data_IF_079867043318
#
_entry.id   IF_079867043318
#
_cell.length_a   1.000
_cell.length_b   1.000
_cell.length_c   1.000
_cell.angle_alpha   90.00
_cell.angle_beta   90.00
_cell.angle_gamma   90.00
#
_symmetry.space_group_name_H-M   'P 1'
#
loop_
_entity.id
_entity.type
_entity.pdbx_description
1 polymer ?
#
# COMPACT_ATOMS: atom_id res chain seq x y z
N UNK A 1 17.87 -41.11 -33.27
CA UNK A 1 16.76 -40.39 -33.55
C UNK A 1 15.98 -39.18 -32.49
N UNK A 2 16.62 -38.36 -31.99
CA UNK A 2 16.42 -37.01 -31.12
C UNK A 2 14.94 -36.43 -31.42
N UNK A 3 14.00 -37.00 -30.62
CA UNK A 3 12.08 -36.27 -30.68
C UNK A 3 12.99 -34.72 -30.35
N UNK A 4 12.77 -33.30 -30.97
CA UNK A 4 12.65 -32.62 -30.80
C UNK A 4 11.08 -32.10 -30.86
N UNK A 5 10.27 -31.30 -30.01
CA UNK A 5 8.96 -31.18 -30.26
C UNK A 5 8.93 -29.71 -30.30
N UNK A 6 8.63 -28.99 -31.49
CA UNK A 6 8.69 -27.93 -32.14
C UNK A 6 7.54 -26.49 -31.63
N UNK A 7 7.72 -26.81 -30.76
CA UNK A 7 7.00 -25.65 -29.73
C UNK A 7 7.52 -25.00 -28.74
N UNK A 8 8.82 -24.92 -28.29
CA UNK A 8 9.93 -24.32 -28.12
C UNK A 8 9.56 -22.50 -28.24
N UNK A 9 9.05 -21.90 -28.05
CA UNK A 9 8.92 -20.51 -28.52
C UNK A 9 9.20 -20.31 -27.38
N UNK A 10 10.23 -18.85 -27.23
CA UNK A 10 10.87 -18.69 -25.83
C UNK A 10 9.71 -17.44 -25.32
N UNK A 11 9.19 -17.62 -24.49
CA UNK A 11 8.24 -16.73 -23.45
C UNK A 11 8.94 -15.50 -23.09
N UNK A 12 8.98 -14.78 -24.17
CA UNK A 12 9.48 -13.23 -23.55
C UNK A 12 8.02 -12.77 -23.31
N UNK A 13 7.74 -12.58 -22.04
CA UNK A 13 6.73 -11.44 -21.45
C UNK A 13 7.48 -10.12 -21.45
N UNK A 14 7.42 -9.09 -21.70
CA UNK A 14 7.99 -7.78 -21.54
C UNK A 14 8.19 -7.26 -19.64
N UNK A 15 9.42 -6.87 -19.87
CA UNK A 15 9.32 -6.27 -18.60
C UNK A 15 8.39 -5.36 -17.67
N UNK A 16 7.28 -4.61 -18.64
CA UNK A 16 6.38 -4.09 -18.45
C UNK A 16 5.29 -4.78 -18.27
N UNK A 17 4.76 -6.61 -18.49
CA UNK A 17 4.24 -7.45 -18.23
C UNK A 17 3.13 -7.37 -18.98
N UNK A 18 2.69 -6.51 -19.83
CA UNK A 18 1.79 -6.19 -20.93
C UNK A 18 1.60 -7.59 -21.85
N UNK A 19 0.51 -8.62 -21.73
CA UNK A 19 0.81 -9.69 -22.12
C UNK A 19 0.17 -9.10 -23.64
N UNK A 20 1.19 -9.51 -24.90
CA UNK A 20 0.38 -8.83 -25.87
C UNK A 20 1.11 -9.98 -27.14
N UNK A 21 0.32 -10.10 -28.26
CA UNK A 21 0.42 -10.59 -29.42
C UNK A 21 0.27 -12.54 -29.28
N UNK A 22 0.61 -13.44 -29.60
CA UNK A 22 0.01 -14.59 -29.83
C UNK A 22 -0.77 -15.13 -28.91
N UNK A 23 0.43 -14.58 -27.76
CA UNK A 23 0.19 -15.38 -25.95
C UNK A 23 -1.32 -14.67 -25.58
N UNK A 24 -1.45 -13.20 -25.78
CA UNK A 24 -2.53 -12.75 -25.57
C UNK A 24 -3.81 -13.20 -26.47
N UNK A 25 -3.70 -13.83 -27.50
CA UNK A 25 -4.51 -13.98 -28.46
C UNK A 25 -4.95 -15.30 -28.03
N UNK A 26 -4.30 -16.32 -27.56
CA UNK A 26 -4.50 -18.23 -27.24
C UNK A 26 -4.87 -18.03 -25.50
N UNK A 27 -4.55 -17.04 -25.08
CA UNK A 27 -4.62 -16.69 -23.58
C UNK A 27 -6.78 -16.30 -24.07
N UNK A 28 -6.98 -15.60 -24.74
CA UNK A 28 -8.47 -15.22 -24.90
C UNK A 28 -9.31 -15.81 -25.42
N UNK A 29 -8.47 -16.74 -26.28
CA UNK A 29 -8.92 -17.95 -27.31
C UNK A 29 -9.73 -18.97 -25.91
N UNK A 30 -8.31 -19.74 -24.77
CA UNK A 30 -8.60 -20.11 -23.83
C UNK A 30 -10.01 -19.77 -23.31
N UNK A 31 -9.91 -18.38 -22.61
CA UNK A 31 -11.31 -17.75 -22.45
C UNK A 31 -12.56 -17.91 -22.86
N UNK A 32 -12.31 -17.53 -24.94
CA UNK A 32 -13.63 -17.91 -25.21
C UNK A 32 -14.08 -19.12 -25.48
N UNK A 33 -13.50 -20.43 -25.14
CA UNK A 33 -13.67 -21.76 -25.04
C UNK A 33 -13.95 -22.03 -23.96
N UNK A 34 -13.85 -21.40 -23.31
CA UNK A 34 -13.93 -21.63 -21.81
C UNK A 34 -14.92 -20.82 -20.90
N UNK A 35 -16.13 -19.91 -21.11
CA UNK A 35 -17.09 -19.06 -21.00
C UNK A 35 -17.43 -19.60 -19.67
N UNK A 36 -17.71 -18.99 -18.56
CA UNK A 36 -18.84 -18.86 -17.46
C UNK A 36 -19.83 -19.34 -17.54
N UNK A 37 -20.18 -20.34 -17.16
CA UNK A 37 -21.98 -20.91 -17.12
C UNK A 37 -22.62 -19.67 -17.41
N UNK A 38 -23.43 -19.07 -18.14
CA UNK A 38 -24.13 -17.65 -18.83
C UNK A 38 -24.13 -16.86 -19.08
N UNK A 39 -22.72 -16.72 -19.52
CA UNK A 39 -22.49 -15.29 -20.51
C UNK A 39 -22.74 -15.21 -21.44
N UNK A 40 -24.19 -14.10 -21.41
CA UNK A 40 -24.35 -13.98 -22.94
C UNK A 40 -23.11 -13.40 -23.64
N UNK A 41 -22.84 -13.50 -24.99
CA UNK A 41 -21.80 -12.89 -25.86
C UNK A 41 -21.85 -11.68 -26.01
N UNK A 42 -21.47 -11.18 -24.66
CA UNK A 42 -21.03 -9.71 -25.00
C UNK A 42 -20.01 -9.50 -25.27
N UNK A 43 -19.38 -8.98 -26.71
CA UNK A 43 -17.93 -9.38 -27.40
C UNK A 43 -16.79 -8.48 -26.66
N UNK A 44 -17.24 -7.47 -25.95
CA UNK A 44 -15.43 -6.74 -25.57
C UNK A 44 -15.32 -6.88 -24.01
N UNK A 45 -14.27 -8.28 -24.26
CA UNK A 45 -13.02 -8.50 -23.43
C UNK A 45 -12.45 -7.60 -22.64
N UNK A 46 -12.30 -7.72 -21.61
CA UNK A 46 -11.13 -6.73 -20.93
C UNK A 46 -9.47 -6.45 -22.00
N UNK A 47 -9.83 -6.34 -23.30
CA UNK A 47 -8.48 -6.00 -23.82
C UNK A 47 -8.49 -4.64 -24.70
N UNK A 48 -7.50 -4.32 -24.27
CA UNK A 48 -7.00 -2.82 -24.44
C UNK A 48 -6.92 -2.69 -26.11
N UNK A 49 -6.93 -1.47 -26.81
CA UNK A 49 -7.08 -1.16 -28.11
C UNK A 49 -5.83 -1.82 -28.88
N UNK A 50 -4.55 -2.00 -28.22
CA UNK A 50 -3.48 -2.33 -28.73
C UNK A 50 -3.26 -3.97 -28.42
N UNK A 51 -4.26 -4.47 -28.06
CA UNK A 51 -4.44 -6.13 -27.64
C UNK A 51 -3.69 -6.42 -26.13
N UNK A 52 -3.76 -5.50 -25.35
CA UNK A 52 -3.17 -5.94 -24.08
C UNK A 52 -4.57 -6.57 -22.87
N UNK A 53 -3.69 -6.86 -22.20
CA UNK A 53 -5.00 -7.29 -21.16
C UNK A 53 -4.20 -7.16 -19.89
N UNK A 54 -4.72 -5.77 -18.82
CA UNK A 54 -4.76 -5.93 -17.66
C UNK A 54 -5.28 -6.74 -16.95
N UNK A 55 -4.38 -7.24 -15.73
CA UNK A 55 -4.87 -8.23 -14.85
C UNK A 55 -6.09 -7.60 -13.67
N UNK A 56 -5.94 -6.28 -13.73
CA UNK A 56 -7.01 -5.72 -12.78
C UNK A 56 -8.69 -5.09 -14.07
N UNK A 57 -8.31 -5.05 -15.10
CA UNK A 57 -9.24 -5.21 -16.54
C UNK A 57 -9.75 -6.76 -16.45
N UNK A 58 -8.93 -7.76 -15.88
CA UNK A 58 -9.67 -8.99 -16.26
C UNK A 58 -10.31 -9.29 -14.62
N UNK A 59 -9.84 -8.89 -13.56
CA UNK A 59 -10.67 -9.15 -12.44
C UNK A 59 -11.63 -8.25 -12.37
N UNK A 60 -11.89 -6.94 -12.66
CA UNK A 60 -12.87 -6.57 -12.82
C UNK A 60 -14.29 -7.14 -13.98
N UNK A 61 -13.92 -7.74 -14.77
CA UNK A 61 -14.84 -8.32 -15.74
C UNK A 61 -14.79 -9.69 -15.02
N UNK A 62 -13.98 -10.78 -14.20
CA UNK A 62 -14.34 -11.45 -13.80
C UNK A 62 -15.29 -11.40 -12.36
N UNK A 63 -14.95 -10.22 -11.70
CA UNK A 63 -16.10 -9.99 -10.60
C UNK A 63 -17.37 -9.10 -11.06
N UNK A 64 -17.97 -9.30 -12.24
CA UNK A 64 -19.12 -8.46 -12.32
C UNK A 64 -18.89 -7.12 -12.73
N UNK A 65 -18.01 -6.29 -12.03
CA UNK A 65 -18.10 -4.67 -11.69
C UNK A 65 -18.36 -4.08 -13.12
N UNK A 66 -18.00 -4.67 -13.85
CA UNK A 66 -18.15 -4.32 -15.30
C UNK A 66 -19.38 -4.43 -16.00
N UNK A 67 -20.50 -4.94 -15.54
CA UNK A 67 -21.63 -5.05 -16.09
C UNK A 67 -22.23 -7.00 -16.13
N UNK A 68 -21.55 -7.71 -15.47
CA UNK A 68 -22.14 -9.06 -15.32
C UNK A 68 -22.07 -9.45 -13.68
N UNK A 69 -23.46 -9.85 -13.93
CA UNK A 69 -24.03 -10.92 -12.58
C UNK A 69 -23.14 -12.42 -12.66
N UNK A 70 -21.99 -12.60 -11.66
CA UNK A 70 -21.63 -13.49 -11.75
C UNK A 70 -21.94 -13.89 -10.38
N UNK A 71 -22.66 -15.34 -10.29
CA UNK A 71 -23.07 -16.38 -9.32
C UNK A 71 -22.31 -17.42 -9.39
N UNK A 72 -21.24 -17.92 -8.42
CA UNK A 72 -20.68 -18.95 -8.24
C UNK A 72 -21.42 -19.93 -8.17
N UNK A 73 -21.07 -20.64 -9.35
CA UNK A 73 -22.24 -21.72 -9.33
C UNK A 73 -21.45 -22.85 -10.20
N UNK A 74 -20.69 -23.52 -8.99
CA UNK A 74 -19.80 -24.88 -8.79
C UNK A 74 -19.85 -25.50 -10.01
N UNK A 75 -18.77 -25.43 -11.06
CA UNK A 75 -18.89 -26.07 -12.05
C UNK A 75 -16.99 -26.44 -12.78
N UNK A 76 -16.45 -27.47 -12.10
CA UNK A 76 -14.99 -27.63 -12.21
C UNK A 76 -13.88 -27.29 -13.36
N UNK A 77 -14.53 -25.90 -14.23
CA UNK A 77 -13.75 -26.27 -15.11
C UNK A 77 -12.89 -24.54 -15.19
N UNK A 78 -13.20 -23.55 -14.18
CA UNK A 78 -12.47 -21.77 -14.49
C UNK A 78 -13.35 -21.56 -12.60
N UNK A 79 -12.01 -21.84 -12.24
CA UNK A 79 -11.80 -21.49 -10.73
C UNK A 79 -10.79 -19.88 -11.41
N UNK A 80 -11.27 -18.93 -10.14
CA UNK A 80 -10.13 -17.53 -10.13
C UNK A 80 -8.88 -18.17 -9.68
N UNK A 81 -8.49 -19.30 -8.83
CA UNK A 81 -7.42 -20.20 -8.96
C UNK A 81 -6.68 -20.55 -10.39
N UNK A 82 -7.72 -21.15 -11.44
CA UNK A 82 -6.99 -21.64 -12.37
C UNK A 82 -6.73 -20.32 -13.25
N UNK A 83 -7.02 -19.16 -13.15
CA UNK A 83 -6.82 -17.82 -14.26
C UNK A 83 -5.65 -17.70 -13.27
N UNK A 84 -5.23 -17.29 -11.74
CA UNK A 84 -4.22 -16.74 -10.89
C UNK A 84 -3.12 -17.95 -11.06
N UNK A 85 -3.36 -19.18 -11.57
CA UNK A 85 -2.19 -19.79 -11.67
C UNK A 85 -2.02 -20.46 -13.55
N UNK A 86 -2.67 -19.72 -13.72
CA UNK A 86 -2.36 -19.69 -15.97
C UNK A 86 -1.59 -18.45 -15.73
N UNK A 87 -1.89 -17.66 -15.32
CA UNK A 87 -1.33 -15.92 -15.59
C UNK A 87 -0.14 -15.74 -14.71
N UNK A 88 -0.08 -16.76 -13.45
CA UNK A 88 0.94 -16.29 -12.68
C UNK A 88 2.35 -17.77 -12.64
N UNK A 89 2.26 -18.44 -14.26
CA UNK A 89 3.00 -19.71 -14.21
C UNK A 89 3.00 -20.85 -13.03
N UNK A 90 1.79 -21.37 -12.78
CA UNK A 90 2.04 -22.38 -12.05
C UNK A 90 2.00 -22.89 -10.58
N UNK A 91 2.21 -21.64 -9.71
CA UNK A 91 2.45 -21.55 -8.34
C UNK A 91 1.40 -21.72 -7.68
N UNK A 92 0.53 -23.73 -7.33
CA UNK A 92 0.81 -23.92 -5.74
C UNK A 92 1.88 -24.51 -5.17
N UNK A 93 2.23 -23.53 -3.97
CA UNK A 93 3.60 -23.83 -3.33
C UNK A 93 3.11 -24.45 -1.97
N UNK A 94 1.86 -24.29 -2.01
CA UNK A 94 2.07 -26.37 -0.83
C UNK A 94 1.73 -27.22 -1.34
N UNK A 95 2.51 -28.48 -1.28
CA UNK A 95 2.26 -29.42 -1.39
C UNK A 95 2.37 -30.22 -3.12
N UNK A 96 3.60 -29.63 -3.70
CA UNK A 96 4.18 -29.99 -5.22
C UNK A 96 4.96 -30.35 -5.63
N UNK A 97 5.62 -31.56 -5.27
CA UNK A 97 7.10 -31.83 -5.73
C UNK A 97 7.57 -31.78 -7.05
N UNK A 98 6.72 -30.72 -7.45
CA UNK A 98 7.46 -30.01 -9.10
C UNK A 98 8.48 -28.33 -8.30
N UNK A 99 8.02 -27.77 -7.37
CA UNK A 99 9.09 -27.08 -6.73
C UNK A 99 10.64 -27.47 -6.89
N UNK A 100 10.88 -28.88 -6.37
CA UNK A 100 12.44 -29.77 -6.98
C UNK A 100 12.82 -29.92 -8.16
N UNK A 101 11.48 -29.38 -9.06
CA UNK A 101 11.77 -29.66 -10.72
C UNK A 101 12.01 -28.02 -11.43
N UNK A 102 12.15 -27.47 -10.13
CA UNK A 102 12.23 -25.52 -10.94
C UNK A 102 13.69 -25.82 -10.90
N UNK A 103 13.99 -25.24 -11.91
CA UNK A 103 15.47 -24.12 -12.12
C UNK A 103 14.96 -23.24 -11.18
N UNK A 104 16.65 -22.52 -11.07
CA UNK A 104 16.78 -21.35 -10.82
C UNK A 104 16.08 -20.17 -11.24
N UNK A 105 16.06 -20.21 -12.98
CA UNK A 105 15.54 -19.84 -14.29
C UNK A 105 13.92 -19.71 -13.89
N UNK A 106 13.44 -20.88 -13.75
CA UNK A 106 11.88 -20.92 -13.11
C UNK A 106 11.36 -20.33 -12.05
N UNK A 107 12.12 -20.56 -10.66
CA UNK A 107 11.97 -20.11 -9.85
C UNK A 107 12.27 -18.26 -9.72
N UNK A 108 12.97 -17.98 -10.57
CA UNK A 108 13.33 -16.07 -10.55
C UNK A 108 11.99 -15.73 -11.76
N UNK A 109 11.44 -16.55 -12.54
CA UNK A 109 10.47 -16.20 -13.38
C UNK A 109 9.04 -16.09 -12.52
N UNK A 110 9.15 -17.28 -11.48
CA UNK A 110 7.63 -17.06 -10.79
C UNK A 110 7.86 -15.74 -9.80
N UNK A 111 9.16 -15.94 -9.00
CA UNK A 111 8.98 -14.45 -8.17
C UNK A 111 8.69 -13.45 -8.75
N UNK A 112 8.88 -13.13 -10.12
CA UNK A 112 8.36 -11.68 -10.90
C UNK A 112 7.01 -11.79 -10.80
N UNK A 113 6.64 -12.54 -11.73
CA UNK A 113 5.69 -13.05 -11.74
C UNK A 113 4.61 -12.39 -10.28
N UNK A 114 4.97 -12.98 -9.14
CA UNK A 114 4.49 -12.99 -8.08
C UNK A 114 4.36 -11.22 -7.32
N UNK A 115 5.65 -10.93 -7.61
CA UNK A 115 5.84 -9.55 -7.14
C UNK A 115 5.35 -8.50 -7.76
N UNK A 116 5.50 -8.60 -9.07
CA UNK A 116 3.97 -7.76 -10.17
C UNK A 116 2.32 -7.92 -9.75
N UNK A 117 2.21 -9.24 -9.73
CA UNK A 117 0.74 -9.53 -9.09
C UNK A 117 0.49 -8.60 -7.99
N UNK A 118 1.19 -8.62 -6.89
CA UNK A 118 1.55 -8.36 -5.58
C UNK A 118 1.21 -6.33 -6.26
N UNK A 119 2.25 -6.26 -6.80
CA UNK A 119 2.16 -4.65 -7.35
C UNK A 119 1.10 -3.92 -8.15
N UNK A 120 0.44 -4.70 -8.79
CA UNK A 120 -0.93 -4.62 -9.52
C UNK A 120 -2.14 -4.50 -8.15
N UNK A 121 -2.18 -5.62 -7.52
CA UNK A 121 -3.13 -5.48 -6.63
C UNK A 121 -2.76 -4.39 -5.12
N UNK A 122 -1.55 -4.15 -5.02
CA UNK A 122 -1.73 -3.21 -4.12
C UNK A 122 -2.38 -1.76 -4.88
N UNK A 123 -1.59 -1.53 -6.16
CA UNK A 123 -2.74 -0.40 -6.99
C UNK A 123 -4.44 -0.19 -7.10
N UNK A 124 -4.78 -1.57 -6.64
CA UNK A 124 -6.31 -1.81 -7.28
C UNK A 124 -6.88 -1.72 -5.98
N UNK A 125 -5.83 -1.74 -5.26
CA UNK A 125 -6.77 -1.77 -3.47
C UNK A 125 -6.79 -0.12 -2.64
N UNK A 126 -5.42 0.61 -3.29
CA UNK A 126 -4.95 1.67 -3.41
C UNK A 126 -6.23 2.69 -4.10
N UNK A 127 -6.46 2.96 -5.28
CA UNK A 127 -7.51 2.81 -5.98
C UNK A 127 -8.62 3.04 -5.48
N UNK A 128 -9.33 1.81 -5.10
CA UNK A 128 -10.52 1.47 -4.24
C UNK A 128 -10.82 2.00 -3.01
N UNK A 129 -9.45 2.42 -1.97
CA UNK A 129 -9.42 2.96 -0.66
C UNK A 129 -9.52 4.37 -1.13
N UNK A 130 -9.10 5.32 -2.44
CA UNK A 130 -8.85 6.57 -2.68
C UNK A 130 -10.05 7.17 -3.38
N UNK A 131 -11.01 5.87 -4.03
CA UNK A 131 -12.30 5.77 -5.17
C UNK A 131 -13.24 7.60 -4.54
N UNK A 132 -13.73 7.03 -3.55
CA UNK A 132 -14.88 7.71 -2.25
C UNK A 132 -13.80 9.44 -2.33
N UNK A 133 -12.86 10.03 -1.81
CA UNK A 133 -11.83 11.14 -1.64
C UNK A 133 -11.75 11.15 -3.59
N UNK A 134 -11.97 10.81 -4.28
CA UNK A 134 -11.99 11.18 -5.67
C UNK A 134 -12.99 11.45 -6.47
N UNK A 135 -14.49 10.70 -6.07
CA UNK A 135 -15.70 11.04 -6.22
C UNK A 135 -15.79 12.61 -5.78
N UNK A 136 -15.83 12.84 -4.16
CA UNK A 136 -15.98 14.46 -3.35
C UNK A 136 -15.09 15.07 -4.40
N UNK A 137 -13.87 15.23 -4.61
CA UNK A 137 -12.91 15.69 -5.20
C UNK A 137 -13.66 16.30 -6.43
N UNK A 138 -13.95 15.53 -7.27
CA UNK A 138 -14.65 15.85 -8.41
C UNK A 138 -15.97 16.73 -8.13
N UNK A 139 -16.49 16.28 -7.42
CA UNK A 139 -18.51 16.40 -7.15
C UNK A 139 -17.66 18.41 -6.00
N UNK A 140 -17.27 18.46 -5.11
CA UNK A 140 -17.07 19.32 -4.24
C UNK A 140 -15.98 19.81 -4.27
N UNK A 141 -15.09 19.73 -5.22
CA UNK A 141 -13.79 20.11 -5.14
C UNK A 141 -12.56 19.59 -4.00
N UNK A 142 -11.42 19.97 -4.51
CA UNK A 142 -10.29 19.37 -3.19
C UNK A 142 -10.00 19.84 -1.83
N UNK A 143 -10.50 20.79 -1.47
CA UNK A 143 -10.65 21.31 0.46
C UNK A 143 -11.89 20.40 0.88
N UNK A 144 -13.07 20.44 0.37
CA UNK A 144 -14.03 19.58 0.49
C UNK A 144 -13.60 18.05 0.85
N UNK A 145 -12.38 17.41 -0.05
CA UNK A 145 -12.30 16.00 -0.23
C UNK A 145 -11.26 15.73 0.60
N UNK A 146 -10.31 16.62 1.05
CA UNK A 146 -9.63 16.25 2.13
C UNK A 146 -9.73 15.72 3.36
N UNK A 147 -11.16 15.39 3.96
CA UNK A 147 -10.96 14.46 5.35
C UNK A 147 -11.49 13.69 4.31
N UNK A 148 -11.72 13.06 3.75
CA UNK A 148 -11.93 11.81 2.40
C UNK A 148 -10.97 11.19 2.19
N UNK A 149 -9.94 12.14 2.21
CA UNK A 149 -7.92 11.53 1.92
C UNK A 149 -7.21 10.89 3.19
N UNK A 150 -8.22 12.15 4.48
CA UNK A 150 -7.07 11.64 5.58
C UNK A 150 -8.41 10.41 6.10
N UNK A 151 -9.12 10.07 5.85
CA UNK A 151 -9.96 8.61 6.30
C UNK A 151 -9.55 7.75 5.70
N UNK A 152 -9.30 7.84 4.31
CA UNK A 152 -8.53 6.77 3.36
C UNK A 152 -7.29 6.51 4.51
N UNK A 153 -6.70 7.27 4.87
CA UNK A 153 -5.15 7.05 5.44
C UNK A 153 -5.76 6.91 6.96
N UNK A 154 -6.53 7.28 7.57
CA UNK A 154 -6.63 6.68 8.94
C UNK A 154 -7.03 5.38 9.32
N UNK A 155 -7.96 4.75 8.30
CA UNK A 155 -8.16 3.67 7.95
C UNK A 155 -6.64 2.05 8.23
N UNK A 156 -5.45 3.00 8.05
CA UNK A 156 -4.60 2.18 8.03
C UNK A 156 -3.98 2.64 9.11
N UNK A 157 -4.66 3.31 10.61
CA UNK A 157 -3.50 3.46 11.13
C UNK A 157 -4.07 2.60 12.32
N UNK A 158 -3.13 1.54 12.97
CA UNK A 158 -3.36 1.04 14.48
C UNK A 158 -3.00 1.65 15.81
N UNK A 159 -3.14 1.07 16.95
CA UNK A 159 -3.00 1.60 18.16
C UNK A 159 -2.66 3.13 18.44
N UNK A 160 -1.22 3.26 18.24
CA UNK A 160 -0.97 4.91 18.32
C UNK A 160 -1.14 5.29 17.20
N UNK A 161 -1.02 5.02 16.23
CA UNK A 161 -0.53 5.50 14.79
C UNK A 161 -1.67 7.23 14.75
N UNK A 162 -2.80 7.29 14.86
CA UNK A 162 -3.52 8.56 14.87
C UNK A 162 -2.73 9.60 15.70
N UNK A 163 -2.60 9.07 16.84
CA UNK A 163 -1.86 10.25 17.48
C UNK A 163 -0.09 11.07 17.32
N UNK A 164 0.25 9.86 16.90
CA UNK A 164 1.95 9.85 16.35
C UNK A 164 1.86 10.66 14.76
N UNK A 165 0.45 10.63 13.96
CA UNK A 165 -0.10 11.57 13.11
C UNK A 165 -0.13 12.79 13.21
N UNK A 166 -1.15 13.02 14.30
CA UNK A 166 -1.72 14.46 14.46
C UNK A 166 -0.18 15.35 14.96
N UNK A 167 0.63 14.52 15.64
CA UNK A 167 1.67 14.94 16.01
C UNK A 167 2.83 15.56 15.16
N UNK A 168 2.76 14.34 13.96
CA UNK A 168 3.74 14.28 12.95
C UNK A 168 3.58 15.46 12.07
N UNK A 169 1.89 15.76 11.96
CA UNK A 169 1.47 16.55 10.52
C UNK A 169 1.55 18.20 11.77
N UNK A 170 1.58 17.69 12.99
CA UNK A 170 1.50 19.32 13.70
C UNK A 170 3.33 19.91 13.08
N UNK A 171 3.97 19.05 13.68
CA UNK A 171 5.45 19.15 13.13
C UNK A 171 5.51 19.78 11.55
N UNK A 172 5.39 19.12 10.69
CA UNK A 172 4.82 19.35 9.27
C UNK A 172 4.58 20.86 8.90
N UNK A 173 5.43 21.68 8.80
CA UNK A 173 5.22 22.85 8.24
C UNK A 173 5.15 22.94 7.01
N UNK A 174 5.60 22.35 6.45
CA UNK A 174 6.26 22.49 4.66
C UNK A 174 4.34 21.62 4.02
N UNK A 175 3.90 20.68 4.92
CA UNK A 175 2.58 19.90 4.58
C UNK A 175 3.11 18.76 3.47
N UNK A 176 4.02 18.24 3.17
CA UNK A 176 4.71 17.48 2.23
C UNK A 176 4.38 16.08 2.48
N UNK A 177 4.28 15.83 3.86
CA UNK A 177 4.19 15.11 5.07
C UNK A 177 5.22 14.09 4.47
N UNK A 178 6.95 14.71 5.05
CA UNK A 178 8.10 14.36 5.15
C UNK A 178 9.31 15.42 5.91
N UNK A 179 8.98 15.37 6.82
CA UNK A 179 9.90 16.10 8.36
C UNK A 179 11.22 16.28 7.76
N UNK A 180 12.03 17.91 7.62
CA UNK A 180 13.19 18.05 7.52
C UNK A 180 14.12 17.94 9.18
N UNK A 181 15.39 18.04 8.90
CA UNK A 181 15.90 17.94 10.02
C UNK A 181 14.97 18.88 11.42
N UNK A 182 15.13 20.08 11.17
CA UNK A 182 14.65 20.95 11.76
C UNK A 182 13.25 20.56 12.23
N UNK A 183 12.05 20.18 11.22
CA UNK A 183 10.58 19.88 11.51
C UNK A 183 11.02 18.27 12.65
N UNK A 184 12.00 17.23 12.32
CA UNK A 184 11.92 16.30 13.37
C UNK A 184 12.61 16.88 14.98
N UNK A 185 12.87 17.86 14.75
CA UNK A 185 13.89 18.69 16.29
C UNK A 185 12.34 18.96 17.03
N UNK A 186 11.51 19.40 16.41
CA UNK A 186 10.22 20.51 16.43
C UNK A 186 9.00 18.77 17.23
N UNK A 187 9.29 17.97 15.90
CA UNK A 187 8.16 16.94 16.38
C UNK A 187 8.70 15.76 17.57
N UNK A 188 10.03 15.83 17.95
CA UNK A 188 10.61 15.24 19.24
C UNK A 188 10.46 16.60 20.53
N UNK A 189 10.57 17.72 20.03
CA UNK A 189 10.48 18.40 21.51
C UNK A 189 8.52 18.50 22.10
N UNK A 190 7.66 17.99 20.60
CA UNK A 190 6.41 17.98 21.51
C UNK A 190 6.04 17.18 21.61
N UNK A 191 6.75 15.74 21.47
CA UNK A 191 6.63 14.47 21.88
C UNK A 191 7.23 14.28 23.62
N UNK A 192 8.43 14.64 23.33
CA UNK A 192 9.02 14.88 24.97
C UNK A 192 9.15 16.57 25.38
N UNK A 193 8.41 17.16 25.74
CA UNK A 193 7.92 18.41 26.37
C UNK A 193 9.29 18.82 27.42
N UNK A 194 9.87 17.92 27.78
CA UNK A 194 11.06 18.09 28.70
C UNK A 194 12.90 18.13 28.36
N UNK A 195 12.57 17.68 27.09
CA UNK A 195 13.84 17.20 26.54
C UNK A 195 14.59 18.48 26.32
N UNK A 196 15.58 17.55 26.81
CA UNK A 196 17.27 18.77 26.60
C UNK A 196 17.57 18.72 25.04
N UNK A 197 18.76 19.74 25.27
CA UNK A 197 19.04 20.34 24.12
C UNK A 197 19.95 18.48 23.66
N UNK A 198 20.73 18.04 24.89
CA UNK A 198 21.33 16.60 23.97
C UNK A 198 20.24 15.64 23.61
N UNK A 199 19.46 15.42 24.07
CA UNK A 199 18.48 14.53 23.83
C UNK A 199 17.69 14.28 22.40
N UNK A 200 17.21 15.85 22.37
CA UNK A 200 17.23 16.27 21.02
C UNK A 200 17.84 15.63 19.76
N UNK A 201 19.48 16.09 20.08
CA UNK A 201 20.24 15.98 19.01
C UNK A 201 20.95 13.91 19.25
N UNK A 202 20.03 13.26 20.44
CA UNK A 202 20.36 11.98 20.38
C UNK A 202 19.01 11.39 19.70
N UNK A 203 18.05 12.19 19.72
CA UNK A 203 16.49 11.46 18.87
C UNK A 203 16.82 11.51 17.48
N UNK A 204 17.31 12.60 16.85
CA UNK A 204 17.97 13.05 15.57
C UNK A 204 19.17 11.83 15.10
N UNK A 205 19.93 11.60 15.69
CA UNK A 205 21.25 10.43 15.84
C UNK A 205 20.11 9.46 15.34
N UNK A 206 19.49 9.02 16.76
CA UNK A 206 18.72 7.38 16.42
C UNK A 206 17.86 7.40 15.29
N UNK A 207 17.52 8.60 14.60
CA UNK A 207 15.86 8.43 13.67
C UNK A 207 17.09 8.10 12.41
N UNK A 208 18.54 8.71 12.30
CA UNK A 208 19.38 8.38 11.01
C UNK A 208 18.64 9.15 9.98
N UNK A 209 18.76 10.53 9.58
CA UNK A 209 18.41 11.26 8.65
C UNK A 209 19.04 11.30 7.56
N UNK A 210 19.98 10.67 7.52
CA UNK A 210 21.16 10.31 6.26
C UNK A 210 20.59 9.86 5.03
N UNK A 211 19.40 9.03 4.61
CA UNK A 211 18.81 8.40 3.75
C UNK A 211 17.74 9.86 3.55
N UNK A 212 17.65 10.56 3.86
CA UNK A 212 16.69 11.61 3.27
C UNK A 212 15.31 12.30 4.58
N UNK A 213 14.45 12.71 4.47
CA UNK A 213 13.55 13.28 5.29
C UNK A 213 12.73 12.37 5.69
N UNK A 214 12.19 12.51 6.78
CA UNK A 214 11.58 11.46 8.08
C UNK A 214 10.11 11.63 7.69
N UNK A 215 9.72 10.56 6.47
CA UNK A 215 8.25 10.09 5.87
C UNK A 215 7.48 9.44 7.53
N UNK A 216 6.07 9.74 7.27
CA UNK A 216 5.65 8.96 8.60
C UNK A 216 5.40 7.56 8.64
N UNK A 217 5.71 6.80 7.38
CA UNK A 217 6.07 5.48 7.85
C UNK A 217 7.13 4.62 7.98
N UNK A 218 8.52 6.07 7.94
CA UNK A 218 10.00 5.29 8.91
C UNK A 218 9.82 5.79 10.16
N UNK A 219 9.05 6.85 10.42
CA UNK A 219 8.80 7.61 11.48
C UNK A 219 8.10 6.29 12.60
N UNK A 220 7.19 5.63 12.08
CA UNK A 220 6.52 4.42 12.51
C UNK A 220 7.42 3.47 12.63
N UNK A 221 8.17 2.93 11.62
CA UNK A 221 9.21 2.03 12.00
C UNK A 221 10.61 2.20 12.64
N UNK A 222 11.18 3.31 13.14
CA UNK A 222 11.55 4.16 14.23
C UNK A 222 10.54 3.65 15.51
N UNK A 223 10.06 4.35 15.77
CA UNK A 223 8.69 4.39 17.05
C UNK A 223 8.90 2.99 17.60
N UNK A 224 8.43 1.52 16.49
CA UNK A 224 8.04 0.88 17.04
C UNK A 224 9.20 -0.04 17.58
N UNK A 225 10.69 0.28 16.49
CA UNK A 225 12.17 -0.25 17.01
C UNK A 225 12.68 0.51 18.36
N UNK A 226 12.41 1.69 18.42
CA UNK A 226 12.82 2.23 19.37
C UNK A 226 12.79 2.02 20.78
N UNK A 227 10.93 1.38 20.79
CA UNK A 227 10.34 1.04 21.95
C UNK A 227 10.75 -0.58 22.31
N UNK A 228 11.75 -0.97 21.33
CA UNK A 228 11.92 -2.39 22.00
C UNK A 228 13.40 -2.30 22.30
N UNK A 229 14.39 -1.44 21.82
CA UNK A 229 15.69 -1.08 22.39
C UNK A 229 15.84 -0.92 23.73
N UNK A 230 16.50 -1.68 24.80
CA UNK A 230 16.70 -1.39 25.82
C UNK A 230 17.22 -0.44 26.60
N UNK A 231 18.31 0.60 25.83
CA UNK A 231 18.82 1.76 25.96
C UNK A 231 18.04 3.08 25.06
N UNK A 232 16.95 2.96 24.56
CA UNK A 232 16.57 4.13 23.91
C UNK A 232 16.14 4.84 24.44
N UNK A 233 15.69 6.27 24.26
CA UNK A 233 15.15 6.96 25.42
C UNK A 233 13.67 6.63 24.96
N UNK A 234 13.09 6.06 23.84
CA UNK A 234 11.45 5.95 23.69
C UNK A 234 11.28 5.01 24.28
N UNK A 235 12.22 3.76 24.50
CA UNK A 235 12.01 2.31 25.33
C UNK A 235 11.75 3.29 27.26
N UNK A 236 12.40 3.95 27.42
CA UNK A 236 12.33 4.51 28.87
C UNK A 236 11.25 5.15 29.35
N UNK A 237 10.66 6.47 27.77
CA UNK A 237 9.72 7.26 28.33
C UNK A 237 8.54 7.09 27.78
N UNK A 238 8.70 6.42 26.11
CA UNK A 238 7.37 6.31 25.16
C UNK A 238 5.74 6.06 25.88
N UNK A 239 5.46 5.15 26.94
CA UNK A 239 4.27 5.34 27.43
C UNK A 239 3.95 6.43 28.20
N UNK A 240 4.57 6.94 28.89
CA UNK A 240 4.91 8.41 29.27
C UNK A 240 4.53 9.38 27.71
N UNK A 241 5.06 9.81 26.65
CA UNK A 241 4.73 10.01 25.60
C UNK A 241 3.42 10.32 24.94
N UNK A 242 3.04 9.20 24.55
CA UNK A 242 1.35 8.51 24.07
C UNK A 242 0.87 8.97 25.31
N UNK A 243 0.67 9.04 26.62
CA UNK A 243 -0.51 9.25 27.34
C UNK A 243 -0.07 11.12 27.61
N UNK A 244 0.88 11.52 26.96
CA UNK A 244 0.83 13.11 27.09
C UNK A 244 -0.06 13.88 25.90
N UNK A 245 0.44 13.05 24.49
CA UNK A 245 -0.12 13.14 23.52
C UNK A 245 -1.78 12.96 23.78
N UNK A 246 -2.16 11.74 24.03
CA UNK A 246 -3.25 11.42 24.16
C UNK A 246 -4.27 12.51 25.15
N UNK A 247 -3.16 12.47 26.33
CA UNK A 247 -4.23 13.72 27.47
C UNK A 247 -4.34 15.13 26.58
N UNK A 248 -3.40 15.59 25.61
CA UNK A 248 -3.60 16.75 25.14
C UNK A 248 -4.81 17.29 23.89
N UNK A 249 -4.81 16.13 23.16
CA UNK A 249 -5.85 15.73 22.19
C UNK A 249 -7.24 15.46 23.01
N UNK A 250 -7.19 14.92 24.16
CA UNK A 250 -8.50 14.96 24.63
C UNK A 250 -9.05 16.55 25.50
N UNK A 251 -8.02 16.69 26.18
CA UNK A 251 -8.19 18.31 26.58
C UNK A 251 -8.23 19.36 25.87
N UNK A 252 -7.86 18.98 24.43
CA UNK A 252 -8.17 19.98 23.32
C UNK A 252 -9.95 19.80 23.06
N UNK A 253 -10.46 18.43 23.10
CA UNK A 253 -11.68 17.83 23.01
C UNK A 253 -12.80 18.51 23.58
N UNK A 254 -12.20 18.33 25.11
CA UNK A 254 -13.43 18.71 26.12
C UNK A 254 -13.56 20.61 26.28
N UNK A 255 -12.33 21.09 25.78
CA UNK A 255 -12.54 22.57 26.06
C UNK A 255 -13.23 23.16 25.44
N UNK A 256 -13.34 22.66 23.76
CA UNK A 256 -14.35 23.67 22.66
C UNK A 256 -15.22 23.21 22.22
N UNK A 257 -16.11 23.11 22.07
CA UNK A 257 -17.45 22.75 21.04
C UNK A 257 -17.13 22.77 19.52
N UNK A 258 -15.53 23.39 19.21
CA UNK A 258 -15.12 23.98 17.46
C UNK A 258 -13.82 24.31 17.21
N UNK A 259 -13.24 22.53 17.90
CA UNK A 259 -12.02 22.78 17.50
C UNK A 259 -11.26 21.92 16.31
N UNK A 260 -10.42 22.84 15.65
CA UNK A 260 -9.83 22.26 14.49
C UNK A 260 -8.59 21.52 14.50
N UNK A 261 -8.42 19.62 14.06
CA UNK A 261 -7.86 19.40 14.37
C UNK A 261 -5.67 19.63 14.29
N UNK A 262 -4.91 19.43 14.00
CA UNK A 262 -3.53 19.89 13.42
C UNK A 262 -3.81 19.59 12.03
N UNK A 263 -4.00 18.50 12.09
CA UNK A 263 -4.73 18.07 10.31
C UNK A 263 -5.37 18.97 9.24
N UNK A 264 -6.71 19.34 10.02
CA UNK A 264 -7.43 20.51 9.29
C UNK A 264 -6.87 21.76 9.52
N UNK A 265 -6.40 22.25 10.58
CA UNK A 265 -5.38 23.56 10.37
C UNK A 265 -4.33 23.41 9.36
N UNK A 266 -3.59 22.19 9.09
CA UNK A 266 -2.85 22.21 7.93
C UNK A 266 -3.72 22.59 6.80
N UNK A 267 -4.80 21.55 6.25
CA UNK A 267 -5.59 21.57 5.14
C UNK A 267 -5.82 23.21 5.02
N UNK A 268 -6.44 23.90 6.03
CA UNK A 268 -6.62 25.45 5.46
C UNK A 268 -5.56 26.17 4.94
N UNK A 269 -3.94 25.93 6.06
CA UNK A 269 -2.80 26.66 5.39
C UNK A 269 -2.35 26.68 4.17
N UNK A 270 -2.98 25.31 3.98
CA UNK A 270 -2.53 24.85 2.21
C UNK A 270 -2.82 24.83 1.45
N UNK A 271 -4.06 25.40 1.82
CA UNK A 271 -5.71 26.02 1.34
C UNK A 271 -5.08 27.64 0.91
N UNK A 272 -4.83 28.55 2.01
CA UNK A 272 -4.75 29.67 1.66
C UNK A 272 -3.64 29.66 1.12
N UNK A 273 -2.23 29.09 1.03
CA UNK A 273 -0.75 28.58 0.16
C UNK A 273 -0.77 28.54 -1.10
N UNK A 274 -2.16 27.41 -1.59
CA UNK A 274 -2.29 26.82 -2.71
C UNK A 274 -1.68 26.05 -3.00
N UNK A 275 -1.34 24.94 -1.77
CA UNK A 275 -0.65 24.13 -1.66
C UNK A 275 -1.20 22.64 -1.29
N UNK A 276 -2.46 22.49 -1.52
CA UNK A 276 -3.82 21.84 -1.60
C UNK A 276 -3.45 20.55 -1.95
N UNK A 277 -2.80 20.68 -3.49
CA UNK A 277 -2.64 19.33 -4.46
C UNK A 277 -1.61 18.98 -4.00
N UNK A 278 -0.36 19.42 -3.48
CA UNK A 278 0.74 18.90 -2.77
C UNK A 278 0.24 18.20 -1.99
N UNK A 279 -0.07 18.56 -0.78
CA UNK A 279 -0.73 17.92 0.44
C UNK A 279 -1.60 16.64 0.19
N UNK A 280 -2.52 16.95 -0.71
CA UNK A 280 -3.43 15.86 -1.80
C UNK A 280 -2.24 14.50 -1.98
N UNK A 281 -1.41 15.05 -2.45
CA UNK A 281 -0.01 13.85 -3.31
C UNK A 281 0.57 13.29 -2.15
N UNK A 282 0.98 14.22 -1.11
CA UNK A 282 1.43 13.70 -0.12
C UNK A 282 0.78 12.73 1.09
N UNK A 283 -0.57 12.95 1.01
CA UNK A 283 -1.58 11.56 1.88
C UNK A 283 -1.35 10.39 0.89
N UNK A 284 -1.85 10.80 -0.54
CA UNK A 284 -1.52 9.32 -1.06
C UNK A 284 -0.67 8.55 -0.88
N UNK A 285 0.82 9.28 -0.99
CA UNK A 285 1.81 8.61 -1.30
C UNK A 285 2.41 7.73 0.09
N UNK A 286 1.47 8.70 1.67
CA UNK A 286 1.92 8.17 2.64
C UNK A 286 0.95 7.20 2.86
N UNK A 287 -0.35 7.02 2.60
CA UNK A 287 -1.05 5.83 2.27
C UNK A 287 0.17 4.52 1.78
N UNK A 288 0.39 4.70 0.76
CA UNK A 288 1.48 3.59 -0.18
C UNK A 288 2.30 3.38 1.04
N UNK A 289 2.92 4.38 1.38
CA UNK A 289 3.92 4.21 2.07
C UNK A 289 4.09 3.16 3.78
N UNK A 290 2.70 3.78 4.40
CA UNK A 290 2.17 2.95 5.68
C UNK A 290 1.93 1.79 5.43
N UNK A 291 1.27 1.50 4.11
CA UNK A 291 1.05 -0.08 4.14
C UNK A 291 2.19 -0.75 4.08
N UNK A 292 2.94 -0.55 3.15
CA UNK A 292 4.35 -0.93 2.36
C UNK A 292 5.46 -1.07 4.12
N UNK A 293 5.31 -0.22 5.21
CA UNK A 293 5.49 -0.91 6.26
C UNK A 293 5.04 -1.83 6.56
N UNK A 294 3.73 -1.68 7.21
CA UNK A 294 2.98 -2.76 7.84
C UNK A 294 3.29 -4.01 7.52
N UNK A 295 3.41 -4.56 6.04
CA UNK A 295 3.84 -5.61 5.07
C UNK A 295 5.50 -6.23 5.75
N UNK A 296 6.07 -5.05 5.89
CA UNK A 296 7.85 -5.19 6.13
C UNK A 296 7.65 -5.25 7.63
N UNK A 297 6.70 -5.11 8.65
CA UNK A 297 7.05 -4.95 10.03
C UNK A 297 6.14 -6.65 10.15
N UNK A 298 5.04 -7.03 9.78
CA UNK A 298 4.46 -8.31 9.74
C UNK A 298 5.41 -9.36 9.27
N UNK A 299 6.24 -9.39 8.13
CA UNK A 299 6.91 -10.07 7.41
C UNK A 299 7.97 -10.36 8.76
N UNK A 300 8.85 -9.31 9.26
CA UNK A 300 9.57 -9.41 10.28
C UNK A 300 9.28 -9.86 11.46
N UNK A 301 8.22 -9.86 11.51
CA UNK A 301 7.61 -10.36 12.81
C UNK A 301 7.68 -11.96 12.59
N UNK A 302 6.47 -12.36 11.46
CA UNK A 302 7.27 -13.75 11.05
C UNK A 302 8.39 -14.30 10.93
N UNK A 303 9.34 -13.84 10.20
CA UNK A 303 11.06 -13.96 10.22
C UNK A 303 11.55 -14.33 12.15
N UNK A 304 11.04 -13.21 12.70
CA UNK A 304 11.28 -13.87 14.30
C UNK A 304 10.88 -14.73 14.94
N UNK A 305 9.21 -14.92 14.45
CA UNK A 305 8.78 -15.99 14.89
C UNK A 305 9.48 -17.24 14.58
N UNK A 306 9.54 -17.37 13.25
CA UNK A 306 10.32 -18.64 12.33
C UNK A 306 11.94 -19.35 12.99
N UNK A 307 12.37 -18.06 13.48
CA UNK A 307 13.91 -17.86 13.79
C UNK A 307 13.82 -18.78 15.30
N UNK A 308 12.75 -18.64 15.91
CA UNK A 308 12.64 -18.60 17.24
C UNK A 308 12.37 -20.39 17.50
N UNK A 309 11.89 -21.25 16.57
CA UNK A 309 11.49 -22.65 16.44
C UNK A 309 13.01 -23.35 16.26
#
# INVERSE_FOLDING_TARGET
GTWTAPWAGELCASRDGIISGEEASNFLQTIRYTPPAGSAHDVDGPVAADGSISFVALLNWYSGTVGGEYRDTVGAGFDLTSVTVGLLGSGMVQCDARVDKLDWSGLRRNLLGYRRLLEQLRALQQERALRHARDVESRDGLLAAMPAYYAALAREFDGDDEHLFEIFSEADITGNMALETEEVEELMRQLDKGSSEQDLQRYVSEINMNDGPLTFASFLDWWDQARSVSNSLVAEKGAGFIAGVRAEALREKVGNLFFETSVQRQWNRANQANRLPAMRQAYCRTLTEVRDYKIQHSLRKVESECASL
#
